data_IF_617160003556
#
_entry.id   IF_617160003556
#
_cell.length_a   1.000
_cell.length_b   1.000
_cell.length_c   1.000
_cell.angle_alpha   90.00
_cell.angle_beta   90.00
_cell.angle_gamma   90.00
#
_symmetry.space_group_name_H-M   'P 1'
#
loop_
_entity.id
_entity.type
_entity.pdbx_description
1 polymer ?
#
# COMPACT_ATOMS: atom_id res chain seq x y z
N UNK A 1 4.68 -15.56 13.64
CA UNK A 1 4.09 -16.17 12.44
C UNK A 1 3.51 -14.62 11.80
N UNK A 2 3.40 -14.11 10.96
CA UNK A 2 3.05 -13.24 10.24
C UNK A 2 1.45 -13.49 9.62
N UNK A 3 0.40 -13.65 10.41
CA UNK A 3 -0.73 -14.12 9.31
C UNK A 3 -0.80 -13.32 8.02
N UNK A 4 -0.34 -13.54 6.99
CA UNK A 4 -0.22 -12.79 5.97
C UNK A 4 -2.08 -13.26 5.28
N UNK A 5 -2.98 -12.21 5.56
CA UNK A 5 -4.18 -12.49 5.00
C UNK A 5 -3.84 -12.80 3.76
N UNK A 6 -4.78 -13.61 2.55
CA UNK A 6 -4.28 -13.62 1.14
C UNK A 6 -5.34 -12.00 0.85
N UNK A 7 -4.81 -11.32 0.32
CA UNK A 7 -5.21 -10.42 -0.48
C UNK A 7 -5.63 -10.86 -1.82
N UNK A 8 -6.73 -10.52 -1.83
CA UNK A 8 -7.77 -10.84 -3.15
C UNK A 8 -6.99 -9.96 -4.47
N UNK A 9 -7.38 -9.99 -5.68
CA UNK A 9 -7.06 -9.33 -6.83
C UNK A 9 -7.30 -8.15 -6.67
N UNK A 10 -8.84 -8.25 -6.77
CA UNK A 10 -9.78 -6.64 -5.77
C UNK A 10 -8.99 -6.31 -4.93
N UNK A 11 -8.46 -6.54 -3.55
CA UNK A 11 -7.90 -5.72 -2.60
C UNK A 11 -6.49 -4.82 -3.12
N UNK A 12 -5.80 -5.62 -3.84
CA UNK A 12 -4.44 -5.13 -4.43
C UNK A 12 -5.08 -3.90 -5.35
N UNK A 13 -5.98 -3.77 -6.06
CA UNK A 13 -6.61 -2.59 -6.85
C UNK A 13 -7.03 -1.18 -6.32
N UNK A 14 -7.77 -2.08 -5.34
CA UNK A 14 -8.59 -0.76 -4.58
C UNK A 14 -7.26 -0.27 -3.49
N UNK A 15 -6.29 -0.54 -3.21
CA UNK A 15 -5.64 -0.09 -1.56
C UNK A 15 -4.47 1.08 -3.12
N UNK A 16 -3.92 0.94 -3.96
CA UNK A 16 -3.37 1.86 -4.95
C UNK A 16 -3.68 2.89 -5.55
N UNK A 17 -5.03 2.86 -5.34
CA UNK A 17 -6.38 3.93 -6.06
C UNK A 17 -6.58 4.78 -4.62
N UNK A 18 -7.03 4.24 -3.92
CA UNK A 18 -7.07 4.91 -2.17
C UNK A 18 -5.85 5.58 -2.28
N UNK A 19 -4.70 5.15 -2.20
CA UNK A 19 -3.47 6.16 -2.06
C UNK A 19 -3.09 6.82 -2.73
N UNK A 20 -3.38 7.32 -4.43
CA UNK A 20 -3.57 8.42 -5.57
C UNK A 20 -4.37 9.27 -4.88
N UNK A 21 -5.19 8.88 -4.69
CA UNK A 21 -6.61 9.95 -4.03
C UNK A 21 -5.79 10.49 -2.85
N UNK A 22 -5.39 10.12 -1.80
CA UNK A 22 -4.81 10.42 -0.49
C UNK A 22 -3.73 11.76 -0.82
N UNK A 23 -3.04 11.26 -1.76
CA UNK A 23 -1.91 12.08 -2.43
C UNK A 23 -1.93 13.35 -3.28
N UNK A 24 -3.15 13.28 -4.19
CA UNK A 24 -4.03 14.34 -4.98
C UNK A 24 -4.62 14.83 -3.73
N UNK A 25 -5.41 14.44 -2.79
CA UNK A 25 -5.83 15.41 -1.81
C UNK A 25 -4.77 15.88 -0.65
N UNK A 26 -3.44 16.26 -1.43
CA UNK A 26 -2.32 16.68 -0.22
C UNK A 26 -1.82 16.03 0.88
N UNK A 27 -2.54 14.70 1.51
CA UNK A 27 -2.25 14.28 2.18
C UNK A 27 -1.14 13.65 1.99
N UNK A 28 -0.30 14.41 2.18
CA UNK A 28 1.35 14.04 2.20
C UNK A 28 1.74 14.93 3.77
N UNK A 29 3.14 14.01 4.71
CA UNK A 29 3.34 14.39 5.67
C UNK A 29 4.62 15.49 5.31
N UNK A 30 5.42 16.08 6.12
CA UNK A 30 6.19 17.40 5.96
C UNK A 30 7.41 16.47 5.45
N UNK A 31 7.70 15.08 5.93
CA UNK A 31 8.52 14.20 6.06
C UNK A 31 8.30 12.99 4.32
N UNK A 32 7.48 13.77 3.56
CA UNK A 32 7.82 12.65 2.52
C UNK A 32 7.01 11.73 2.80
N UNK A 33 6.43 11.14 3.59
CA UNK A 33 5.61 10.35 4.22
C UNK A 33 4.11 10.42 4.24
N UNK A 34 3.25 9.24 4.78
CA UNK A 34 2.46 9.43 5.41
C UNK A 34 1.98 9.25 6.03
N UNK A 35 0.82 10.10 6.76
CA UNK A 35 1.13 10.27 8.56
C UNK A 35 0.46 9.18 8.92
N UNK A 36 0.26 8.48 10.37
CA UNK A 36 -0.22 7.40 10.99
C UNK A 36 -1.79 7.37 10.91
N UNK A 37 -2.55 8.65 10.75
CA UNK A 37 -3.76 8.80 10.45
C UNK A 37 -4.15 8.64 9.11
N UNK A 38 -3.32 8.91 8.06
CA UNK A 38 -3.49 8.71 6.76
C UNK A 38 -3.38 7.39 6.64
N UNK A 39 -3.17 6.48 7.09
CA UNK A 39 -3.45 4.84 7.14
C UNK A 39 -4.57 4.23 7.39
N UNK A 40 -5.23 5.17 9.18
CA UNK A 40 -6.36 4.47 9.61
C UNK A 40 -8.05 5.12 8.77
N UNK A 41 -7.69 6.25 7.79
CA UNK A 41 -8.74 6.53 6.69
C UNK A 41 -8.31 5.86 5.11
N UNK A 42 -7.18 4.79 4.97
CA UNK A 42 -7.37 4.24 4.51
C UNK A 42 -7.79 2.62 4.29
N UNK A 43 -7.36 2.35 5.61
CA UNK A 43 -8.16 1.29 6.24
C UNK A 43 -9.67 1.43 6.32
N UNK A 44 -10.36 2.69 6.55
CA UNK A 44 -11.76 2.79 6.95
C UNK A 44 -12.05 2.98 5.57
N UNK A 45 -11.66 3.22 4.29
CA UNK A 45 -12.27 3.40 3.30
C UNK A 45 -11.51 1.88 2.31
N UNK A 46 -11.15 1.32 2.75
CA UNK A 46 -11.15 -0.14 2.41
C UNK A 46 -11.81 -1.19 2.79
N UNK A 47 -12.73 -0.73 3.84
CA UNK A 47 -13.52 -1.29 4.97
C UNK A 47 -14.95 -0.93 4.44
N UNK A 48 -15.20 0.20 3.58
CA UNK A 48 -15.69 0.69 2.97
C UNK A 48 -16.34 0.50 1.41
N UNK A 49 -15.27 0.28 0.87
CA UNK A 49 -15.11 -0.79 -0.76
C UNK A 49 -15.47 -1.93 -0.53
N UNK A 50 -15.40 -2.82 0.39
CA UNK A 50 -15.52 -4.05 0.36
C UNK A 50 -15.75 -4.90 1.29
N UNK A 51 -17.41 -4.52 1.20
CA UNK A 51 -18.14 -5.28 2.14
C UNK A 51 -18.05 -6.61 2.80
N UNK A 52 -17.69 -6.58 4.42
CA UNK A 52 -17.45 -7.98 4.75
C UNK A 52 -15.85 -8.10 5.36
N UNK A 53 -15.19 -6.96 4.55
CA UNK A 53 -13.38 -7.03 4.77
C UNK A 53 -13.52 -6.48 6.28
N UNK A 54 -12.45 -7.01 7.00
CA UNK A 54 -11.74 -6.50 7.98
C UNK A 54 -10.00 -6.35 7.97
N UNK A 55 -9.91 -4.31 7.19
CA UNK A 55 -8.73 -4.43 6.98
C UNK A 55 -8.34 -3.26 8.13
N UNK A 56 -7.22 -3.74 9.35
CA UNK A 56 -6.37 -3.11 9.99
C UNK A 56 -5.32 -2.26 9.38
N UNK A 57 -5.12 -1.52 10.07
CA UNK A 57 -3.65 -0.64 9.67
C UNK A 57 -2.10 -1.45 9.06
N UNK A 58 -2.44 -2.07 10.31
CA UNK A 58 -1.46 -3.45 10.33
C UNK A 58 -1.09 -4.47 9.11
N UNK A 59 -2.21 -4.87 8.59
CA UNK A 59 -2.31 -5.14 7.19
C UNK A 59 -2.29 -4.15 5.83
N UNK A 60 -2.06 -3.08 5.69
CA UNK A 60 -1.86 -1.79 4.61
C UNK A 60 -0.81 -1.88 4.85
N UNK A 61 -0.03 -1.13 6.00
CA UNK A 61 1.61 -1.20 6.38
C UNK A 61 2.07 -2.42 5.93
N UNK A 62 1.72 -3.62 6.26
CA UNK A 62 2.51 -4.91 5.65
C UNK A 62 2.38 -5.00 4.22
N UNK A 63 1.56 -4.65 3.62
CA UNK A 63 1.53 -4.97 1.60
C UNK A 63 2.01 -3.00 1.31
N UNK A 64 1.92 -2.57 1.97
CA UNK A 64 2.80 -1.26 1.24
C UNK A 64 4.32 -1.32 1.24
N UNK A 65 4.70 -2.23 2.20
CA UNK A 65 6.38 -3.11 2.68
C UNK A 65 6.22 -3.87 1.23
N UNK A 66 5.24 -5.12 1.26
CA UNK A 66 5.64 -5.93 -0.16
C UNK A 66 5.84 -5.11 -1.42
N UNK A 67 4.79 -4.30 -1.73
CA UNK A 67 5.19 -3.36 -2.95
C UNK A 67 5.78 -3.07 -3.03
N UNK A 68 6.09 -1.98 -1.80
CA UNK A 68 7.82 -1.20 -2.53
C UNK A 68 9.18 -2.13 -2.47
N UNK A 69 9.16 -3.20 -1.56
CA UNK A 69 10.31 -4.38 -1.93
C UNK A 69 9.98 -4.77 -3.56
N UNK A 70 8.70 -5.17 -4.06
CA UNK A 70 8.51 -5.61 -5.53
C UNK A 70 8.87 -4.36 -6.64
N UNK A 71 8.35 -3.59 -5.98
CA UNK A 71 8.90 -2.47 -7.17
C UNK A 71 10.48 -1.78 -7.02
N UNK A 72 10.93 -1.89 -6.06
CA UNK A 72 12.17 -1.82 -5.47
C UNK A 72 13.26 -2.91 -6.48
N UNK A 73 12.93 -4.04 -6.13
CA UNK A 73 13.69 -5.36 -6.65
C UNK A 73 13.63 -5.30 -8.61
N UNK A 74 12.10 -4.70 -8.94
CA UNK A 74 11.86 -4.82 -10.66
C UNK A 74 13.20 -2.80 -10.97
N UNK A 75 13.00 -2.31 -10.29
CA UNK A 75 13.83 -1.25 -10.76
C UNK A 75 15.11 -0.95 -10.12
N UNK A 76 15.51 -1.84 -8.84
CA UNK A 76 17.57 -2.31 -9.41
C UNK A 76 17.34 -3.47 -10.58
N UNK A 77 16.65 -4.15 -10.88
CA UNK A 77 16.43 -5.02 -12.60
C UNK A 77 16.68 -4.11 -13.57
N UNK A 78 15.82 -3.14 -13.46
CA UNK A 78 16.13 -2.04 -14.62
C UNK A 78 17.39 -0.92 -14.23
N UNK A 79 17.82 -0.74 -13.48
CA UNK A 79 18.94 0.35 -13.32
C UNK A 79 20.29 -0.58 -13.07
N UNK A 80 20.27 -1.67 -13.01
CA UNK A 80 21.66 -2.96 -12.85
C UNK A 80 21.45 -3.36 -14.02
N UNK A 81 22.50 -2.75 -14.61
CA UNK A 81 23.39 -3.16 -16.36
C UNK A 81 24.53 -4.61 -15.94
N UNK A 82 23.88 -5.26 -15.40
CA UNK A 82 24.58 -6.13 -14.76
C UNK A 82 24.51 -7.66 -15.59
N UNK A 83 22.96 -7.26 -16.03
CA UNK A 83 23.17 -8.70 -17.79
C UNK A 83 24.03 -7.57 -18.59
N UNK A 84 25.33 -8.35 -18.80
CA UNK A 84 26.36 -8.05 -19.04
C UNK A 84 27.80 -8.82 -18.87
#
# INVERSE_FOLDING_TARGET
>A
MATSRNWIDHEEDILPTILKEMVANGVRCETDNFKASTFVTVAFKMNEKIPGINIELKYIQNQLKRLKEKYSSAYDMMNTSRFG
#
